data_IF_814228808245
#
_entry.id   IF_814228808245
#
_cell.length_a   1.000
_cell.length_b   1.000
_cell.length_c   1.000
_cell.angle_alpha   90.00
_cell.angle_beta   90.00
_cell.angle_gamma   90.00
#
_symmetry.space_group_name_H-M   'P 1'
#
loop_
_entity.id
_entity.type
_entity.pdbx_description
1 polymer ?
#
# COMPACT_ATOMS: atom_id res chain seq x y z
N UNK A 1 -40.56 -68.54 -51.89
CA UNK A 1 -41.73 -69.66 -51.60
C UNK A 1 -40.84 -70.93 -51.79
N UNK A 2 -40.69 -71.97 -51.09
CA UNK A 2 -39.96 -72.86 -50.91
C UNK A 2 -38.61 -73.47 -52.21
N UNK A 3 -37.13 -74.14 -51.31
CA UNK A 3 -37.49 -75.35 -50.46
C UNK A 3 -36.20 -75.71 -49.93
N UNK A 4 -35.62 -76.37 -48.67
CA UNK A 4 -34.65 -77.21 -48.45
C UNK A 4 -33.29 -77.31 -48.23
N UNK A 5 -32.48 -77.16 -47.46
CA UNK A 5 -31.27 -78.32 -46.99
C UNK A 5 -30.65 -78.88 -47.80
N UNK A 6 -29.16 -79.61 -48.10
CA UNK A 6 -28.43 -80.34 -47.87
C UNK A 6 -27.02 -79.83 -47.43
N UNK A 7 -26.78 -80.43 -46.16
CA UNK A 7 -24.90 -80.81 -45.70
C UNK A 7 -23.90 -81.01 -46.73
N UNK A 8 -22.38 -81.11 -46.03
CA UNK A 8 -21.33 -81.51 -46.56
C UNK A 8 -20.46 -80.69 -46.73
N UNK A 9 -19.55 -80.30 -46.37
CA UNK A 9 -18.04 -80.75 -45.94
C UNK A 9 -17.02 -80.70 -47.56
N UNK A 10 -16.04 -79.86 -47.30
CA UNK A 10 -15.18 -80.06 -48.49
C UNK A 10 -13.71 -79.67 -48.23
N UNK A 11 -12.82 -79.87 -47.47
CA UNK A 11 -11.31 -79.68 -47.12
C UNK A 11 -10.47 -79.28 -47.77
N UNK A 12 -9.63 -78.02 -47.47
CA UNK A 12 -8.31 -78.05 -47.64
C UNK A 12 -7.72 -77.89 -49.28
N UNK A 13 -6.86 -76.89 -49.24
CA UNK A 13 -5.32 -76.59 -49.30
C UNK A 13 -5.01 -75.39 -49.39
N UNK A 14 -3.97 -74.85 -48.54
CA UNK A 14 -3.37 -73.89 -48.71
C UNK A 14 -2.54 -73.24 -50.14
N UNK A 15 -2.42 -71.93 -50.02
CA UNK A 15 -1.80 -70.72 -51.21
C UNK A 15 -0.93 -69.98 -50.27
N UNK A 16 0.04 -69.69 -50.61
CA UNK A 16 1.38 -68.78 -49.49
C UNK A 16 1.29 -67.44 -50.58
N UNK A 17 1.43 -66.73 -49.85
CA UNK A 17 2.49 -65.50 -50.05
C UNK A 17 1.83 -64.04 -50.76
N UNK A 18 2.63 -63.06 -50.88
CA UNK A 18 2.95 -62.05 -49.61
C UNK A 18 2.70 -60.74 -50.18
N UNK A 19 3.17 -59.71 -49.22
CA UNK A 19 2.91 -58.59 -49.67
C UNK A 19 2.29 -57.54 -49.21
N UNK A 20 3.08 -56.18 -48.72
CA UNK A 20 2.41 -55.19 -48.37
C UNK A 20 1.33 -54.45 -47.86
N UNK A 21 1.47 -53.85 -46.58
CA UNK A 21 0.83 -53.30 -46.21
C UNK A 21 1.69 -52.33 -45.18
N UNK A 22 2.84 -51.43 -46.09
CA UNK A 22 3.58 -50.06 -45.13
C UNK A 22 2.67 -49.66 -44.01
N UNK A 23 3.02 -50.22 -43.07
CA UNK A 23 3.49 -49.58 -41.74
C UNK A 23 4.25 -48.73 -41.43
N UNK A 24 3.75 -47.35 -42.22
CA UNK A 24 4.39 -46.11 -41.97
C UNK A 24 4.27 -45.85 -40.77
N UNK A 25 4.30 -45.79 -39.53
CA UNK A 25 4.87 -45.22 -38.38
C UNK A 25 5.14 -43.92 -38.65
N UNK A 26 4.18 -43.31 -39.00
CA UNK A 26 4.62 -41.71 -38.82
C UNK A 26 4.54 -41.07 -36.98
N UNK A 27 5.75 -41.16 -37.16
CA UNK A 27 6.72 -40.38 -35.35
C UNK A 27 5.68 -39.34 -35.64
N UNK A 28 4.47 -39.52 -34.56
CA UNK A 28 4.04 -38.39 -33.93
C UNK A 28 4.58 -37.63 -33.07
N UNK A 29 5.04 -36.29 -33.85
CA UNK A 29 5.53 -35.38 -33.19
C UNK A 29 4.68 -34.88 -31.87
N UNK A 30 5.72 -34.78 -30.27
CA UNK A 30 5.00 -35.06 -29.33
C UNK A 30 4.54 -33.35 -29.54
N UNK A 31 3.51 -33.04 -29.56
CA UNK A 31 3.05 -31.74 -29.51
C UNK A 31 3.17 -30.91 -27.95
N UNK A 32 4.09 -30.40 -28.69
CA UNK A 32 5.29 -29.47 -27.21
C UNK A 32 3.64 -28.60 -26.02
N UNK A 33 3.29 -29.26 -25.79
CA UNK A 33 1.92 -28.58 -24.75
C UNK A 33 3.19 -27.11 -24.44
N UNK A 34 2.30 -26.54 -25.07
CA UNK A 34 2.79 -24.85 -24.70
C UNK A 34 2.28 -24.58 -23.29
N UNK A 35 3.12 -24.53 -22.30
CA UNK A 35 2.81 -24.30 -20.94
C UNK A 35 2.41 -23.07 -21.06
N UNK A 36 0.93 -22.88 -21.64
CA UNK A 36 0.47 -21.36 -20.53
C UNK A 36 1.36 -21.04 -19.46
N UNK A 37 2.47 -20.40 -19.73
CA UNK A 37 2.54 -19.57 -18.39
C UNK A 37 1.84 -18.18 -18.61
N UNK A 38 1.04 -18.61 -17.75
CA UNK A 38 0.05 -17.59 -16.64
C UNK A 38 0.85 -16.53 -15.92
N UNK A 39 0.59 -15.58 -16.91
CA UNK A 39 0.90 -13.89 -16.32
C UNK A 39 1.26 -14.36 -14.90
N UNK A 40 2.31 -13.94 -14.29
CA UNK A 40 2.34 -13.86 -12.76
C UNK A 40 2.08 -12.00 -12.82
N UNK A 41 0.74 -12.29 -12.30
CA UNK A 41 0.30 -11.04 -12.52
C UNK A 41 0.68 -10.09 -10.79
N UNK A 42 1.57 -9.58 -10.72
CA UNK A 42 2.41 -9.13 -9.58
C UNK A 42 1.28 -8.23 -8.92
N UNK A 43 0.54 -9.15 -8.00
CA UNK A 43 -0.75 -8.38 -6.88
C UNK A 43 -0.05 -6.83 -6.85
N UNK A 44 -0.58 -5.70 -7.33
CA UNK A 44 -0.39 -4.42 -6.74
C UNK A 44 -0.22 -4.43 -5.42
N UNK A 45 1.13 -4.32 -5.19
CA UNK A 45 2.30 -3.93 -3.63
C UNK A 45 0.88 -2.63 -3.50
N UNK A 46 0.47 -2.64 -1.99
CA UNK A 46 -0.18 -1.50 -1.59
C UNK A 46 0.83 -0.78 -1.20
N UNK A 47 1.69 0.18 -2.08
CA UNK A 47 2.08 1.11 -1.58
C UNK A 47 1.81 2.21 -0.33
N UNK A 48 2.13 1.92 0.64
CA UNK A 48 1.41 2.70 1.74
C UNK A 48 2.34 3.79 1.53
N UNK A 49 1.27 4.81 1.43
CA UNK A 49 2.07 5.96 0.81
C UNK A 49 2.51 7.06 2.34
N UNK A 50 3.78 7.02 2.96
CA UNK A 50 4.15 7.42 4.00
C UNK A 50 3.60 9.49 4.09
N UNK A 51 3.18 9.36 5.22
CA UNK A 51 2.79 10.51 6.19
C UNK A 51 3.88 12.00 5.94
N UNK A 52 4.25 12.73 4.96
CA UNK A 52 5.19 13.51 4.92
C UNK A 52 5.44 14.65 5.68
N UNK A 53 6.73 15.29 6.07
CA UNK A 53 6.74 16.56 6.86
C UNK A 53 7.84 17.03 6.25
N UNK A 54 7.70 18.58 5.86
CA UNK A 54 8.38 19.46 5.13
C UNK A 54 7.72 21.34 5.52
N UNK A 55 8.37 22.12 4.46
CA UNK A 55 8.27 23.18 4.69
C UNK A 55 7.64 23.24 3.33
N UNK A 56 5.86 24.47 3.97
CA UNK A 56 5.28 24.86 2.58
C UNK A 56 6.03 25.52 1.67
N UNK A 57 5.30 26.37 0.66
CA UNK A 57 5.68 27.38 0.28
C UNK A 57 5.89 28.64 0.86
N UNK A 58 5.07 28.92 2.34
CA UNK A 58 5.22 30.04 2.61
C UNK A 58 6.09 29.83 3.78
N UNK A 59 6.80 28.72 3.83
CA UNK A 59 8.19 28.58 5.14
C UNK A 59 7.18 27.69 6.39
N UNK A 60 5.85 27.69 6.31
CA UNK A 60 5.42 26.84 7.54
C UNK A 60 5.52 25.34 7.82
N UNK A 61 5.58 25.13 9.15
CA UNK A 61 5.96 23.22 9.19
C UNK A 61 4.89 22.65 8.68
N UNK A 62 4.70 21.66 7.73
CA UNK A 62 3.37 21.18 6.87
C UNK A 62 3.79 19.30 7.18
N UNK A 63 2.59 18.97 7.90
CA UNK A 63 2.79 17.47 8.61
C UNK A 63 1.23 17.20 7.25
N UNK A 64 1.33 16.27 6.66
CA UNK A 64 0.57 15.82 5.58
C UNK A 64 0.52 14.61 5.48
N UNK A 65 -0.74 13.91 5.24
CA UNK A 65 -0.44 12.31 5.57
C UNK A 65 -1.34 12.15 4.07
N UNK A 66 -0.73 11.16 3.71
CA UNK A 66 -1.76 10.60 2.10
C UNK A 66 -2.99 9.26 2.22
N UNK A 67 -4.14 9.95 1.31
CA UNK A 67 -4.90 8.88 1.09
C UNK A 67 -5.79 8.61 2.58
N UNK A 68 -6.34 7.65 2.49
CA UNK A 68 -7.52 7.15 3.42
C UNK A 68 -7.15 6.28 5.24
N UNK A 69 -5.97 6.85 5.17
CA UNK A 69 -5.41 6.42 6.72
C UNK A 69 -6.22 6.25 7.34
N UNK A 70 -6.01 5.70 8.81
CA UNK A 70 -6.11 6.19 10.34
C UNK A 70 -4.84 6.43 10.64
N UNK A 71 -4.83 7.91 10.56
CA UNK A 71 -3.63 8.26 11.24
C UNK A 71 -3.64 8.59 13.05
N UNK A 72 -2.91 8.19 13.32
CA UNK A 72 -2.41 8.75 15.51
C UNK A 72 -1.42 9.22 15.42
N UNK A 73 -1.44 10.63 15.13
CA UNK A 73 -0.16 11.83 14.78
C UNK A 73 0.01 12.29 16.26
N UNK A 74 0.99 12.20 16.83
CA UNK A 74 1.45 12.90 18.28
C UNK A 74 2.94 13.93 17.93
N UNK A 75 2.37 14.93 18.41
CA UNK A 75 3.31 16.12 18.11
C UNK A 75 3.85 16.87 19.02
N UNK A 76 5.16 16.81 19.82
CA UNK A 76 5.49 17.08 21.27
C UNK A 76 6.40 18.25 20.47
N UNK A 77 6.27 19.80 21.41
CA UNK A 77 6.98 20.04 21.44
C UNK A 77 8.30 20.10 22.91
N UNK A 78 9.40 19.89 22.49
CA UNK A 78 10.46 19.21 23.57
C UNK A 78 11.15 20.23 23.70
N UNK A 79 11.28 21.22 24.47
CA UNK A 79 11.60 22.05 24.98
C UNK A 79 13.15 22.09 25.58
N UNK A 80 13.46 20.64 26.25
CA UNK A 80 14.56 20.08 26.72
C UNK A 80 15.48 20.08 25.10
N UNK A 81 15.28 19.24 24.67
CA UNK A 81 16.06 18.82 23.24
C UNK A 81 16.03 19.70 21.81
N UNK A 82 15.40 21.10 22.16
CA UNK A 82 15.07 21.94 21.34
C UNK A 82 14.26 21.14 19.79
N UNK A 83 13.48 20.50 20.13
CA UNK A 83 12.98 20.05 18.99
C UNK A 83 11.50 19.79 19.06
N UNK A 84 10.87 19.52 17.58
CA UNK A 84 9.47 18.79 17.57
C UNK A 84 10.23 17.42 17.87
N UNK A 85 9.57 16.37 18.63
CA UNK A 85 9.27 15.16 18.48
C UNK A 85 7.49 14.70 17.82
N UNK A 86 7.90 14.23 16.60
CA UNK A 86 6.89 13.62 15.72
C UNK A 86 6.48 12.59 15.73
N UNK A 87 5.55 11.99 16.10
CA UNK A 87 5.20 10.01 16.11
C UNK A 87 3.94 9.71 15.33
N UNK A 88 3.60 8.62 14.45
CA UNK A 88 2.79 7.86 14.14
C UNK A 88 2.94 6.61 14.09
N UNK A 89 2.61 5.59 15.18
CA UNK A 89 2.79 3.90 15.05
C UNK A 89 1.62 3.26 13.94
N UNK A 90 0.68 4.35 13.58
CA UNK A 90 -0.02 3.53 12.12
C UNK A 90 1.13 3.95 10.90
N UNK A 91 1.86 5.02 10.83
CA UNK A 91 2.40 5.20 9.08
C UNK A 91 4.03 5.41 9.79
N UNK A 92 4.80 5.09 8.55
CA UNK A 92 6.22 6.13 8.29
C UNK A 92 5.73 7.19 8.35
N UNK A 93 6.97 8.36 8.55
CA UNK A 93 6.66 9.33 8.54
C UNK A 93 8.62 9.62 7.65
N UNK A 94 7.91 10.72 6.78
CA UNK A 94 8.59 11.30 5.83
C UNK A 94 9.17 12.46 6.20
N UNK A 95 10.89 13.24 5.98
CA UNK A 95 11.11 14.74 6.23
C UNK A 95 11.72 14.72 5.33
N UNK A 96 11.67 15.55 4.48
CA UNK A 96 12.29 16.74 3.58
C UNK A 96 12.96 17.62 4.33
N UNK A 97 12.40 18.13 5.52
CA UNK A 97 13.47 19.25 6.02
C UNK A 97 14.57 18.91 6.88
N UNK A 98 15.94 19.69 7.04
CA UNK A 98 17.29 19.78 6.80
C UNK A 98 17.59 19.51 7.94
N UNK A 99 18.24 18.90 8.87
CA UNK A 99 18.83 18.50 10.03
C UNK A 99 17.77 17.63 10.77
N UNK A 100 16.23 16.72 10.56
CA UNK A 100 15.89 16.09 10.78
C UNK A 100 16.26 14.98 11.09
N UNK A 101 16.17 14.23 12.19
CA UNK A 101 16.55 12.54 12.01
C UNK A 101 15.35 12.11 12.36
N UNK A 102 15.38 10.01 11.82
CA UNK A 102 14.54 9.04 12.02
C UNK A 102 13.24 9.64 10.84
N UNK A 103 13.59 10.02 9.39
CA UNK A 103 12.81 10.39 8.57
C UNK A 103 12.75 8.67 7.64
N UNK A 104 11.77 8.03 7.55
CA UNK A 104 11.62 7.05 7.16
C UNK A 104 11.21 5.83 8.03
N UNK A 105 10.59 6.83 9.37
CA UNK A 105 9.96 5.29 10.23
C UNK A 105 8.82 5.90 11.14
N UNK A 106 8.62 5.47 11.96
CA UNK A 106 7.27 6.34 13.09
C UNK A 106 7.58 7.40 14.04
N UNK A 107 8.95 7.53 13.99
CA UNK A 107 9.49 8.57 14.95
C UNK A 107 10.37 9.43 14.17
N UNK A 108 9.83 11.07 14.11
CA UNK A 108 10.78 11.77 13.30
C UNK A 108 11.36 13.46 14.58
N UNK A 109 12.22 13.75 14.88
CA UNK A 109 12.62 14.81 15.20
C UNK A 109 13.16 15.90 14.56
N UNK A 110 12.58 17.01 14.72
CA UNK A 110 12.69 18.38 13.94
C UNK A 110 13.56 19.45 14.61
N UNK A 111 14.64 19.54 14.86
CA UNK A 111 15.36 20.61 15.29
C UNK A 111 14.69 22.17 14.77
N UNK A 112 14.07 22.83 15.79
CA UNK A 112 13.52 24.04 16.12
C UNK A 112 14.13 25.29 15.30
N UNK A 113 15.23 24.94 15.07
CA UNK A 113 16.32 25.81 13.95
C UNK A 113 16.01 25.84 12.54
N UNK A 114 15.34 24.23 12.17
CA UNK A 114 15.31 24.55 10.92
C UNK A 114 13.75 24.62 10.57
N UNK A 115 13.38 25.23 11.34
CA UNK A 115 11.80 26.10 11.48
C UNK A 115 11.48 27.27 12.06
N UNK A 116 12.89 27.71 12.29
CA UNK A 116 12.84 29.23 13.00
C UNK A 116 11.62 30.59 12.23
N UNK A 117 11.57 30.22 11.04
CA UNK A 117 10.74 31.28 10.22
C UNK A 117 9.09 30.90 10.03
N UNK A 118 9.15 29.46 10.71
CA UNK A 118 7.67 28.98 10.37
C UNK A 118 7.09 29.94 11.71
N UNK A 119 5.62 30.02 11.26
CA UNK A 119 4.66 30.74 12.05
C UNK A 119 3.72 29.98 12.34
N UNK A 120 3.34 28.87 11.56
CA UNK A 120 2.07 27.97 11.67
C UNK A 120 2.94 26.61 11.74
N UNK A 121 1.92 25.73 12.42
CA UNK A 121 1.98 24.07 12.28
C UNK A 121 0.67 23.73 11.68
N UNK A 122 0.76 23.22 10.41
CA UNK A 122 -0.56 23.06 9.46
C UNK A 122 -0.07 21.17 9.56
N UNK A 123 -1.22 20.62 10.01
CA UNK A 123 -1.84 19.56 9.99
C UNK A 123 -2.67 19.02 9.04
N UNK A 124 -2.32 18.15 8.03
CA UNK A 124 -3.11 17.71 7.17
C UNK A 124 -3.47 16.08 7.53
N UNK A 125 -4.85 15.39 8.06
CA UNK A 125 -4.61 13.60 7.86
C UNK A 125 -5.66 13.46 6.38
N UNK A 126 -6.37 14.20 5.74
CA UNK A 126 -7.62 14.09 5.25
C UNK A 126 -8.84 13.32 5.58
N UNK A 127 -9.03 11.74 4.90
CA UNK A 127 -9.60 11.30 5.28
C UNK A 127 -10.01 9.93 6.29
N UNK A 128 -10.91 9.77 7.07
CA UNK A 128 -11.18 8.65 7.75
C UNK A 128 -10.48 9.35 8.74
N UNK A 129 -11.18 8.13 10.23
CA UNK A 129 -11.31 8.73 11.70
C UNK A 129 -10.06 9.12 11.80
N UNK A 130 -9.48 10.35 12.50
CA UNK A 130 -8.25 10.45 13.16
C UNK A 130 -8.10 11.11 13.85
N UNK A 131 -7.12 10.36 14.75
CA UNK A 131 -6.52 11.06 16.50
C UNK A 131 -5.23 11.71 16.02
N UNK A 132 -5.24 13.20 16.45
CA UNK A 132 -4.03 14.12 16.66
C UNK A 132 -3.79 14.51 18.14
N UNK A 133 -2.60 14.07 18.68
CA UNK A 133 -1.82 15.10 19.97
C UNK A 133 -1.15 15.72 19.91
N UNK A 134 -1.32 17.15 20.11
CA UNK A 134 -0.32 18.25 20.47
C UNK A 134 -0.06 18.58 21.75
N UNK A 135 1.33 18.01 22.57
CA UNK A 135 1.88 18.80 23.78
C UNK A 135 2.81 19.01 24.03
N UNK A 136 3.08 20.19 24.87
CA UNK A 136 4.93 20.54 24.74
C UNK A 136 5.47 20.43 26.13
N UNK A 137 6.45 20.30 26.67
CA UNK A 137 7.27 20.56 28.18
C UNK A 137 6.62 21.96 28.88
N UNK A 138 5.92 22.05 28.78
CA UNK A 138 5.50 23.63 29.06
C UNK A 138 6.00 25.17 28.72
N UNK A 139 7.21 24.75 27.51
CA UNK A 139 7.31 26.18 27.02
C UNK A 139 6.23 26.25 25.88
N UNK A 140 5.47 25.87 25.43
CA UNK A 140 4.10 25.85 25.02
C UNK A 140 4.69 25.98 23.21
N UNK A 141 3.72 25.74 22.16
CA UNK A 141 4.29 25.67 20.98
C UNK A 141 4.84 27.41 20.27
N UNK A 142 5.60 27.34 19.77
CA UNK A 142 5.82 28.79 19.41
C UNK A 142 5.36 29.23 17.56
N UNK A 143 4.56 28.05 17.16
CA UNK A 143 3.73 28.00 15.70
C UNK A 143 2.40 27.64 16.34
N UNK A 144 1.83 28.38 15.73
CA UNK A 144 0.29 28.36 15.70
C UNK A 144 -0.54 27.23 14.74
N UNK A 145 -1.12 25.99 15.90
CA UNK A 145 -0.93 25.14 15.17
C UNK A 145 -2.62 24.94 14.17
N UNK A 146 -2.72 24.65 13.20
CA UNK A 146 -4.29 24.95 12.01
C UNK A 146 -4.31 23.09 11.68
N UNK A 147 -5.22 22.29 12.28
CA UNK A 147 -5.10 21.15 11.94
C UNK A 147 -6.64 21.03 10.98
N UNK A 148 -6.35 20.06 9.60
CA UNK A 148 -7.69 19.91 8.85
C UNK A 148 -7.91 18.15 8.75
N UNK A 149 -8.55 17.90 9.16
CA UNK A 149 -8.78 16.52 9.56
C UNK A 149 -9.59 16.00 8.65
N UNK A 150 -9.91 16.69 7.21
CA UNK A 150 -10.95 16.49 6.72
C UNK A 150 -12.38 15.59 6.58
N UNK A 151 -12.68 14.30 6.28
CA UNK A 151 -13.84 13.78 6.67
C UNK A 151 -13.35 12.43 7.48
N UNK A 152 -14.27 12.31 8.58
CA UNK A 152 -14.06 11.14 9.30
C UNK A 152 -15.10 11.64 10.83
N UNK A 153 -14.91 10.93 11.43
CA UNK A 153 -14.81 11.45 12.98
C UNK A 153 -13.52 11.29 13.60
N UNK A 154 -13.12 12.70 13.82
CA UNK A 154 -11.64 13.26 14.24
C UNK A 154 -11.79 13.47 15.84
N UNK A 155 -10.65 13.27 16.24
CA UNK A 155 -10.22 13.66 17.85
C UNK A 155 -8.90 14.43 17.98
N UNK A 156 -9.10 15.72 18.09
CA UNK A 156 -7.77 16.17 18.53
C UNK A 156 -7.74 16.68 20.07
N UNK A 157 -6.58 16.31 20.53
CA UNK A 157 -6.48 16.24 22.01
C UNK A 157 -5.11 17.67 21.76
N UNK A 158 -5.00 18.53 22.60
CA UNK A 158 -4.52 19.24 22.94
C UNK A 158 -4.50 20.54 23.99
N UNK A 159 -2.94 20.38 24.48
CA UNK A 159 -2.33 21.55 25.53
C UNK A 159 -2.42 23.38 24.98
N UNK A 160 -2.45 22.71 23.31
CA UNK A 160 -2.06 24.56 22.50
C UNK A 160 -3.52 24.63 22.32
N UNK A 161 -3.10 26.03 21.94
CA UNK A 161 -4.98 26.76 21.31
C UNK A 161 -4.73 26.21 19.39
N UNK A 162 -5.33 25.98 18.70
CA UNK A 162 -6.01 25.05 18.02
C UNK A 162 -6.72 26.21 16.81
N UNK A 163 -6.19 26.02 15.62
CA UNK A 163 -7.71 26.32 14.54
C UNK A 163 -7.79 25.61 13.71
N UNK A 164 -9.01 24.86 13.85
CA UNK A 164 -9.48 23.83 13.25
C UNK A 164 -10.16 24.24 11.92
N UNK A 165 -9.86 23.63 10.57
CA UNK A 165 -10.33 24.14 9.23
C UNK A 165 -11.45 23.16 9.06
N UNK A 166 -11.75 21.89 9.71
CA UNK A 166 -12.95 21.33 9.41
C UNK A 166 -13.74 21.20 10.37
N UNK A 167 -15.49 21.03 9.66
CA UNK A 167 -16.60 21.49 11.00
C UNK A 167 -16.83 19.61 11.49
N UNK A 168 -16.15 18.54 11.68
CA UNK A 168 -16.68 17.46 12.12
C UNK A 168 -15.42 16.84 13.14
N UNK A 169 -14.85 17.52 13.79
CA UNK A 169 -14.10 17.39 14.45
C UNK A 169 -14.30 17.71 16.24
N UNK A 170 -13.81 16.67 16.68
CA UNK A 170 -14.51 16.48 18.72
C UNK A 170 -12.59 17.05 19.13
N UNK A 171 -12.46 18.69 19.71
CA UNK A 171 -11.63 19.07 20.52
C UNK A 171 -11.64 19.15 21.56
N UNK A 172 -10.61 18.00 22.24
CA UNK A 172 -10.83 17.47 23.96
C UNK A 172 -9.23 18.39 24.56
#
# INVERSE_FOLDING_TARGET
>A
MLLTSWLCDWSGRAKSLPNDRLRRWRRARPHEVRRWMAPIVETLEMRLVPTTISLNGAGDLLIESFGSSLDMLEIHADGANNQFAVSDPGQNLFSTISGTTGSGTHFVFIPFSSVINAKQLIVNTFDSDDFVRLTSDGIGFNLSPVIDAGTGFDVIESNAVVSVATDNVDVV
#
